data_IF_624820576752
#
_entry.id   IF_624820576752
#
_cell.length_a   1.000
_cell.length_b   1.000
_cell.length_c   1.000
_cell.angle_alpha   90.00
_cell.angle_beta   90.00
_cell.angle_gamma   90.00
#
_symmetry.space_group_name_H-M   'P 1'
#
loop_
_entity.id
_entity.type
_entity.pdbx_description
1 polymer ?
#
# COMPACT_ATOMS: atom_id res chain seq x y z
N UNK A 1 -3.21 -23.68 2.96
CA UNK A 1 -5.22 -23.07 1.85
C UNK A 1 -4.54 -21.46 1.74
N UNK A 2 -3.83 -21.29 0.38
CA UNK A 2 -3.51 -19.94 0.28
C UNK A 2 -4.97 -19.33 -0.12
N UNK A 3 -5.05 -17.81 0.58
CA UNK A 3 -6.23 -17.00 0.23
C UNK A 3 -6.21 -16.57 -1.19
N UNK A 4 -7.10 -16.98 -2.26
CA UNK A 4 -6.81 -16.50 -3.29
C UNK A 4 -7.45 -15.12 -3.67
N UNK A 5 -5.94 -14.18 -3.82
CA UNK A 5 -6.38 -13.14 -3.77
C UNK A 5 -7.18 -13.15 -5.60
N UNK A 6 -8.11 -12.44 -5.49
CA UNK A 6 -9.23 -12.30 -6.14
C UNK A 6 -8.92 -12.27 -7.69
N UNK A 7 -9.91 -12.42 -9.00
CA UNK A 7 -9.69 -12.00 -10.07
C UNK A 7 -8.98 -10.90 -10.78
N UNK A 8 -8.77 -10.01 -10.01
CA UNK A 8 -7.66 -8.99 -9.83
C UNK A 8 -6.11 -8.60 -9.71
N UNK A 9 -5.96 -10.24 -10.32
CA UNK A 9 -4.22 -10.43 -10.06
C UNK A 9 -3.87 -10.91 -11.03
N UNK A 10 -2.69 -10.70 -11.61
CA UNK A 10 -2.73 -10.58 -13.39
C UNK A 10 -1.50 -12.50 -13.41
N UNK A 11 -2.28 -13.06 -12.88
CA UNK A 11 -1.80 -15.27 -12.66
C UNK A 11 -0.62 -15.36 -11.81
N UNK A 12 0.29 -14.45 -11.06
CA UNK A 12 1.29 -14.24 -10.22
C UNK A 12 0.71 -13.57 -9.08
N UNK A 13 0.78 -13.81 -7.58
CA UNK A 13 0.35 -13.27 -6.62
C UNK A 13 1.48 -12.50 -5.81
N UNK A 14 1.50 -10.59 -5.86
CA UNK A 14 2.70 -10.07 -5.49
C UNK A 14 3.24 -10.42 -4.20
N UNK A 15 4.13 -10.44 -3.57
CA UNK A 15 4.50 -9.90 -2.43
C UNK A 15 3.74 -8.88 -1.86
N UNK A 16 3.65 -9.28 0.00
CA UNK A 16 3.16 -7.84 0.52
C UNK A 16 4.17 -6.38 0.08
N UNK A 17 5.53 -6.63 -0.13
CA UNK A 17 6.64 -5.98 -0.36
C UNK A 17 5.81 -4.74 -1.40
N UNK A 18 5.32 -5.40 -2.10
CA UNK A 18 4.84 -4.86 -4.17
C UNK A 18 3.93 -4.80 -4.01
N UNK A 19 2.76 -4.95 -2.88
CA UNK A 19 1.25 -4.52 -2.79
C UNK A 19 1.46 -3.61 -1.99
N UNK A 20 2.72 -2.88 -1.49
CA UNK A 20 2.62 -1.95 -0.45
C UNK A 20 2.92 -0.93 -1.01
N UNK A 21 4.03 -1.55 -1.65
CA UNK A 21 4.97 -0.35 -2.75
C UNK A 21 3.79 0.05 -4.15
N UNK A 22 3.00 -0.28 -4.77
CA UNK A 22 2.10 -0.22 -5.55
C UNK A 22 1.20 0.65 -4.56
N UNK A 23 0.52 0.52 -3.46
CA UNK A 23 -0.31 1.59 -2.95
C UNK A 23 0.53 2.47 -2.67
N UNK A 24 1.77 2.75 -1.74
CA UNK A 24 2.61 3.98 -2.10
C UNK A 24 2.59 4.68 -3.24
N UNK A 25 2.42 4.29 -4.64
CA UNK A 25 2.40 4.23 -5.74
C UNK A 25 1.73 5.31 -6.25
N UNK A 26 0.53 5.70 -5.86
CA UNK A 26 -0.55 5.49 -6.06
C UNK A 26 -0.99 6.95 -5.21
N UNK A 27 -0.41 6.77 -3.92
CA UNK A 27 -0.34 7.70 -2.78
C UNK A 27 0.30 8.88 -2.84
N UNK A 28 -0.14 9.57 -3.39
CA UNK A 28 0.59 11.18 -4.41
C UNK A 28 1.11 12.04 -3.03
N UNK A 29 0.28 12.50 -2.37
CA UNK A 29 0.31 13.45 -0.57
C UNK A 29 1.73 12.59 -0.33
N UNK A 30 1.84 11.18 -0.49
CA UNK A 30 2.77 10.43 0.94
C UNK A 30 1.45 9.78 1.87
N UNK A 31 2.41 9.30 2.69
CA UNK A 31 1.74 8.34 3.69
C UNK A 31 1.93 8.54 5.41
N UNK A 32 1.73 8.68 6.14
CA UNK A 32 2.37 8.89 6.91
C UNK A 32 3.24 8.03 7.72
N UNK A 33 4.16 8.52 8.81
CA UNK A 33 4.81 7.74 9.13
C UNK A 33 5.04 7.18 10.09
N UNK A 34 3.63 7.11 11.23
CA UNK A 34 3.44 6.80 12.15
C UNK A 34 2.66 5.18 11.67
N UNK A 35 2.86 4.45 12.20
CA UNK A 35 2.19 2.97 11.61
C UNK A 35 0.75 2.82 12.57
N UNK A 36 0.48 3.66 13.50
CA UNK A 36 -1.18 3.17 13.73
C UNK A 36 -1.97 3.99 12.86
N UNK A 37 -1.58 4.75 12.09
CA UNK A 37 -1.84 6.15 11.87
C UNK A 37 -2.00 5.37 10.05
N UNK A 38 -1.19 5.01 9.87
CA UNK A 38 -0.91 4.47 8.63
C UNK A 38 -2.00 3.00 8.31
N UNK A 39 -2.17 2.14 9.62
CA UNK A 39 -3.70 1.45 9.91
C UNK A 39 -4.56 1.81 9.84
N UNK A 40 -4.53 2.98 9.90
CA UNK A 40 -5.72 3.23 10.51
C UNK A 40 -6.23 3.82 8.98
N UNK A 41 -5.35 4.48 8.01
CA UNK A 41 -5.90 4.46 6.69
C UNK A 41 -6.29 3.14 5.50
N UNK A 42 -4.94 2.52 6.37
CA UNK A 42 -5.43 1.23 5.15
C UNK A 42 -6.46 0.25 5.80
N UNK A 43 -7.15 0.52 6.89
CA UNK A 43 -8.12 -0.09 7.28
C UNK A 43 -9.67 0.48 6.30
N UNK A 44 -9.57 1.50 6.59
CA UNK A 44 -10.28 2.08 5.59
C UNK A 44 -10.25 1.87 4.05
N UNK A 45 -9.35 1.84 3.69
CA UNK A 45 -8.38 1.10 1.79
C UNK A 45 -8.67 -0.10 1.64
N UNK A 46 -9.26 -0.64 2.86
CA UNK A 46 -9.34 -2.39 2.68
C UNK A 46 -11.16 -2.16 2.05
N UNK A 47 -11.73 -1.03 2.33
CA UNK A 47 -13.16 -1.22 1.43
C UNK A 47 -13.35 -1.14 0.29
N UNK A 48 -12.32 -0.59 -0.08
CA UNK A 48 -11.50 -0.07 -1.89
C UNK A 48 -11.35 -1.56 -2.22
N UNK A 49 -10.32 -2.24 -1.65
CA UNK A 49 -9.07 -2.86 -1.66
C UNK A 49 -8.88 -4.17 -0.91
N UNK A 50 -9.66 -5.21 -0.90
CA UNK A 50 -9.96 -6.00 0.48
C UNK A 50 -8.84 -6.98 0.42
N UNK A 51 -7.89 -7.04 -0.66
CA UNK A 51 -6.79 -8.07 -0.07
C UNK A 51 -5.81 -6.80 0.14
N UNK A 52 -5.96 -5.74 1.05
CA UNK A 52 -5.37 -4.65 1.97
C UNK A 52 -5.58 -5.55 3.44
N UNK A 53 -7.06 -5.89 3.49
CA UNK A 53 -6.96 -6.28 4.68
C UNK A 53 -5.70 -7.23 5.44
N UNK A 54 -5.20 -8.28 4.51
CA UNK A 54 -4.11 -9.22 5.18
C UNK A 54 -2.90 -8.28 5.70
N UNK A 55 -2.43 -6.84 5.27
CA UNK A 55 -2.00 -6.17 6.29
C UNK A 55 -2.16 -5.19 7.81
N UNK A 56 -3.44 -6.05 8.38
CA UNK A 56 -3.99 -5.46 9.19
C UNK A 56 -3.93 -7.23 10.15
N UNK A 57 -3.44 -6.57 11.67
CA UNK A 57 -3.75 -7.71 12.67
C UNK A 57 -5.34 -7.68 12.93
N UNK A 58 -5.53 -8.31 14.03
CA UNK A 58 -6.92 -8.97 14.28
C UNK A 58 -7.13 -7.50 15.49
N UNK A 59 -5.48 -6.94 15.87
CA UNK A 59 -5.79 -6.08 16.94
C UNK A 59 -6.30 -4.34 16.47
N UNK A 60 -6.24 -4.47 14.64
CA UNK A 60 -6.31 -3.32 14.10
C UNK A 60 -5.31 -2.51 14.25
N UNK A 61 -4.06 -3.09 14.33
CA UNK A 61 -2.82 -2.44 13.72
C UNK A 61 -1.83 -3.30 12.14
N UNK A 62 -0.98 -2.94 12.29
CA UNK A 62 -0.62 -3.51 11.15
C UNK A 62 0.19 -4.78 11.65
N UNK A 63 0.29 -5.64 10.73
CA UNK A 63 0.51 -7.27 10.77
C UNK A 63 2.08 -7.50 11.01
N UNK A 64 2.84 -8.26 11.30
CA UNK A 64 4.33 -8.36 11.62
C UNK A 64 4.82 -8.23 10.06
N UNK A 65 4.12 -9.03 9.19
CA UNK A 65 4.69 -9.01 7.94
C UNK A 65 4.47 -7.80 7.23
N UNK A 66 3.33 -7.09 7.28
CA UNK A 66 3.33 -5.90 6.70
C UNK A 66 4.21 -4.65 7.54
N UNK A 67 4.83 -4.68 8.76
CA UNK A 67 5.78 -4.19 9.29
C UNK A 67 7.37 -4.22 8.89
N UNK A 68 7.48 -5.50 8.44
CA UNK A 68 9.10 -6.09 7.78
C UNK A 68 8.66 -5.58 6.54
N UNK A 69 7.43 -5.41 5.60
CA UNK A 69 7.60 -5.01 4.42
C UNK A 69 7.70 -3.38 3.83
N UNK A 70 7.12 -2.68 5.16
CA UNK A 70 7.15 -1.67 5.59
C UNK A 70 8.35 -1.28 5.81
N UNK A 71 9.07 -1.30 6.57
CA UNK A 71 10.52 -0.77 6.62
C UNK A 71 11.16 -1.25 5.66
N UNK A 72 11.13 -2.86 4.79
CA UNK A 72 12.01 -2.90 3.35
C UNK A 72 11.48 -2.01 2.18
N UNK A 73 10.65 -1.29 2.50
CA UNK A 73 9.73 0.14 1.51
C UNK A 73 10.71 1.15 1.99
N UNK A 74 10.87 1.35 3.33
CA UNK A 74 11.76 2.58 3.59
C UNK A 74 12.97 2.97 3.82
N UNK A 75 13.83 1.37 3.48
CA UNK A 75 14.99 1.61 3.10
C UNK A 75 15.21 1.57 1.96
N UNK A 76 14.56 0.85 1.16
CA UNK A 76 14.96 0.67 -0.54
C UNK A 76 14.12 1.52 -1.46
N UNK A 77 12.69 2.07 -1.34
CA UNK A 77 11.87 2.74 -2.01
C UNK A 77 11.62 3.65 -1.43
N UNK A 78 10.99 4.19 -0.16
CA UNK A 78 10.65 5.42 0.16
C UNK A 78 11.37 6.04 0.58
N UNK A 79 10.91 7.44 0.55
CA UNK A 79 12.32 8.92 0.97
C UNK A 79 10.92 9.30 2.02
N UNK A 80 11.39 10.57 3.05
CA UNK A 80 10.81 11.10 3.96
C UNK A 80 10.72 12.58 3.42
N UNK A 81 9.75 13.51 2.98
CA UNK A 81 9.92 14.75 2.95
C UNK A 81 8.48 15.52 3.42
N UNK A 82 8.41 16.71 4.01
CA UNK A 82 7.45 17.17 4.63
C UNK A 82 6.94 16.41 6.17
N UNK A 83 7.53 15.45 6.50
CA UNK A 83 7.42 14.06 7.85
C UNK A 83 6.56 13.44 7.01
N UNK A 84 6.07 12.89 6.05
CA UNK A 84 5.43 11.91 5.30
C UNK A 84 7.10 11.10 4.70
N UNK A 85 5.90 9.35 4.32
CA UNK A 85 6.58 8.64 2.97
C UNK A 85 6.21 9.20 2.00
N UNK A 86 7.22 9.10 1.19
CA UNK A 86 7.01 9.29 -0.28
C UNK A 86 7.77 8.28 -0.95
N UNK A 87 7.64 7.76 -2.55
CA UNK A 87 8.08 7.30 -2.99
C UNK A 87 9.35 7.65 -3.49
N UNK A 88 10.71 6.75 -3.60
CA UNK A 88 11.64 7.94 -4.25
C UNK A 88 11.90 7.96 -6.16
N UNK A 89 11.58 9.35 -6.45
CA UNK A 89 11.56 9.09 -7.90
C UNK A 89 12.77 8.58 -8.86
N UNK A 90 13.49 8.39 -8.22
CA UNK A 90 14.20 6.53 -8.48
C UNK A 90 13.69 5.83 -8.99
N UNK A 91 12.96 5.05 -7.83
CA UNK A 91 12.64 3.72 -7.91
C UNK A 91 10.80 3.64 -8.25
N UNK A 92 10.88 5.05 -8.65
CA UNK A 92 8.91 5.02 -9.05
C UNK A 92 8.77 4.54 -10.78
N UNK A 93 10.04 4.21 -11.65
CA UNK A 93 9.94 3.44 -12.60
C UNK A 93 9.71 2.30 -12.61
N UNK A 94 10.27 1.66 -11.56
CA UNK A 94 10.65 0.10 -11.19
C UNK A 94 9.41 0.05 -10.41
N UNK A 95 8.72 0.73 -10.38
CA UNK A 95 7.28 0.29 -8.94
C UNK A 95 6.42 0.20 -9.88
N UNK A 96 6.42 0.95 -10.80
CA UNK A 96 5.17 1.21 -11.73
C UNK A 96 5.11 -0.41 -13.07
N UNK A 97 6.35 -0.35 -13.22
CA UNK A 97 6.49 -1.70 -14.31
C UNK A 97 5.88 -3.04 -13.31
N UNK A 98 6.80 -3.30 -12.17
CA UNK A 98 6.60 -4.21 -11.16
C UNK A 98 4.26 -3.50 -11.21
N UNK A 99 3.74 -3.24 -10.44
CA UNK A 99 2.70 -2.99 -10.47
C UNK A 99 1.84 -3.29 -11.54
N UNK A 100 2.22 -3.40 -13.18
CA UNK A 100 1.48 -3.40 -14.30
C UNK A 100 1.61 -4.97 -14.81
N UNK A 101 2.88 -5.55 -13.74
CA UNK A 101 3.39 -6.67 -13.79
C UNK A 101 2.07 -8.16 -13.29
N UNK A 102 1.91 -7.30 -11.96
CA UNK A 102 0.82 -8.02 -10.54
C UNK A 102 -0.56 -7.62 -11.24
N UNK A 103 -0.80 -6.26 -10.85
CA UNK A 103 -2.56 -5.82 -10.84
C UNK A 103 -2.96 -5.82 -12.55
N UNK A 104 -3.69 -6.12 -12.54
CA UNK A 104 -4.90 -5.68 -13.58
C UNK A 104 -5.10 -4.39 -13.58
N UNK A 105 -6.06 -3.97 -14.92
CA UNK A 105 -6.31 -2.43 -15.09
C UNK A 105 -7.13 -2.53 -13.50
N UNK A 106 -8.18 -2.95 -13.34
CA UNK A 106 -9.20 -3.07 -12.52
C UNK A 106 -8.40 -2.94 -10.52
N UNK A 107 -7.11 -3.98 -10.76
CA UNK A 107 -6.50 -4.15 -9.18
C UNK A 107 -6.12 -3.01 -9.32
N UNK A 108 -5.10 -2.25 -10.05
CA UNK A 108 -4.68 -0.82 -10.49
C UNK A 108 -5.93 0.12 -9.79
N UNK A 109 -7.41 0.23 -10.08
CA UNK A 109 -7.45 1.25 -9.61
C UNK A 109 -8.54 1.00 -8.47
N UNK A 110 -8.90 -0.37 -7.56
CA UNK A 110 -9.12 -0.51 -6.24
C UNK A 110 -7.92 -0.23 -5.80
N UNK A 111 -6.75 -0.61 -5.90
CA UNK A 111 -5.51 0.18 -4.83
C UNK A 111 -5.57 1.78 -5.26
N UNK A 112 -5.40 2.38 -6.35
CA UNK A 112 -5.54 3.70 -6.24
C UNK A 112 -7.12 4.36 -5.52
N UNK A 113 -8.20 3.81 -6.02
CA UNK A 113 -9.18 4.33 -4.82
C UNK A 113 -8.61 4.12 -3.12
N UNK A 114 -8.52 3.13 -2.74
CA UNK A 114 -7.91 2.59 -1.60
C UNK A 114 -6.70 3.60 -1.03
N UNK A 115 -5.90 3.98 -2.39
CA UNK A 115 -4.99 4.83 -1.15
C UNK A 115 -4.99 6.40 -1.06
N UNK A 116 -6.47 6.64 -2.38
CA UNK A 116 -7.34 8.07 -2.01
C UNK A 116 -7.39 8.02 -0.84
N UNK A 117 -8.55 7.06 -0.12
CA UNK A 117 -9.06 6.86 1.08
C UNK A 117 -8.41 6.47 2.11
N UNK A 118 -7.40 6.42 2.09
CA UNK A 118 -6.38 6.21 3.05
C UNK A 118 -5.68 7.55 3.05
N UNK A 119 -4.99 8.21 2.06
CA UNK A 119 -4.94 9.35 2.23
C UNK A 119 -6.04 10.46 2.83
N UNK A 120 -7.07 10.56 2.52
CA UNK A 120 -8.07 11.30 2.92
C UNK A 120 -8.60 10.88 4.57
N UNK A 121 -8.25 9.81 5.07
CA UNK A 121 -8.33 9.77 6.50
C UNK A 121 -6.85 10.53 7.23
N UNK A 122 -5.65 9.97 6.46
CA UNK A 122 -4.36 10.74 7.26
C UNK A 122 -3.96 12.56 7.23
N UNK A 123 -4.78 12.82 6.00
CA UNK A 123 -4.78 14.05 5.29
C UNK A 123 -6.11 15.20 6.07
N UNK A 124 -7.66 14.16 6.52
CA UNK A 124 -8.65 15.01 6.76
C UNK A 124 -8.23 15.51 8.33
N UNK A 125 -7.16 14.65 9.15
CA UNK A 125 -7.67 15.05 10.64
C UNK A 125 -6.48 16.29 10.91
N UNK A 126 -6.86 17.49 10.20
CA UNK A 126 -5.90 18.83 10.32
C UNK A 126 -7.25 19.61 10.91
#
# INVERSE_FOLDING_TARGET
MGERLGPEIAGFQPQDYEILAAFALFSTKGFPQDESFFAKGLKTACEAAPFLSRFIDESGGLSEDAKKSLEKLQEEVLTTQDGVFIIDPGQTGKITSCTRTYFKEKGMQDLKTAAQTAQEVWFSTQ
#
